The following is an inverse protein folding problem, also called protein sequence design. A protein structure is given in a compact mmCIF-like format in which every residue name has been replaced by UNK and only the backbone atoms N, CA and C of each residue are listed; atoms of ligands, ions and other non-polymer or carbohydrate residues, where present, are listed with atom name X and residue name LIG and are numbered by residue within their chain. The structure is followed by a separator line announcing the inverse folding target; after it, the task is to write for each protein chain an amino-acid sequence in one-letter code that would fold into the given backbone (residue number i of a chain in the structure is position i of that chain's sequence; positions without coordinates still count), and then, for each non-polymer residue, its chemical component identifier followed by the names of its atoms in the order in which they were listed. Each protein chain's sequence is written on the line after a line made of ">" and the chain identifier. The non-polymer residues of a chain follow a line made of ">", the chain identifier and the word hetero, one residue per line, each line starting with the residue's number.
data_IF_006347111800
#
_entry.id   IF_006347111800
#
_cell.length_a   1.000
_cell.length_b   1.000
_cell.length_c   1.000
_cell.angle_alpha   90.00
_cell.angle_beta   90.00
_cell.angle_gamma   90.00
#
_symmetry.space_group_name_H-M   'P 1'
#
loop_
_entity.id
_entity.type
_entity.pdbx_description
1 polymer ?
#
# COMPACT_ATOMS: atom_id res chain seq x y z
N UNK A 1 107.43 22.53 -18.39
CA UNK A 1 106.57 22.48 -17.53
C UNK A 1 105.48 21.95 -17.89
N UNK A 2 104.58 20.70 -17.76
CA UNK A 2 103.11 20.95 -18.62
C UNK A 2 102.26 21.20 -17.07
N UNK A 3 101.40 21.81 -17.30
CA UNK A 3 100.09 22.25 -16.31
C UNK A 3 99.01 21.69 -16.47
N UNK A 4 98.72 20.34 -15.21
CA UNK A 4 97.56 19.73 -15.45
C UNK A 4 96.12 20.52 -15.33
N UNK A 5 95.30 20.77 -16.19
CA UNK A 5 94.19 21.51 -15.79
C UNK A 5 93.15 20.15 -15.32
N UNK A 6 93.36 20.43 -13.56
CA UNK A 6 92.44 19.50 -12.73
C UNK A 6 90.86 19.88 -13.27
N UNK A 7 90.63 19.37 -14.39
CA UNK A 7 88.67 19.70 -14.13
C UNK A 7 88.31 18.58 -13.06
N UNK A 8 87.53 19.56 -12.41
CA UNK A 8 86.61 18.75 -11.10
C UNK A 8 85.46 17.95 -11.55
N UNK A 9 86.07 16.58 -11.89
CA UNK A 9 84.70 15.90 -11.78
C UNK A 9 84.21 15.41 -10.71
N UNK A 10 83.16 16.12 -10.36
CA UNK A 10 82.45 15.67 -9.37
C UNK A 10 82.49 14.42 -8.93
N UNK A 11 83.25 13.31 -8.55
CA UNK A 11 83.02 12.79 -7.77
C UNK A 11 81.44 11.87 -7.65
N UNK A 12 81.14 11.09 -8.76
CA UNK A 12 79.96 10.46 -8.56
C UNK A 12 79.34 9.65 -8.03
N UNK A 13 78.94 10.46 -6.82
CA UNK A 13 78.82 9.12 -5.64
C UNK A 13 77.77 7.92 -6.07
N UNK A 14 78.48 6.51 -6.23
CA UNK A 14 78.19 5.10 -7.01
C UNK A 14 76.89 5.11 -6.42
N UNK A 15 75.51 5.93 -6.16
CA UNK A 15 74.38 5.53 -5.98
C UNK A 15 73.58 6.42 -6.34
N UNK A 16 73.20 7.65 -7.26
CA UNK A 16 72.12 8.65 -7.90
C UNK A 16 72.18 7.77 -9.57
N UNK A 17 70.91 7.28 -9.84
CA UNK A 17 70.22 6.62 -11.09
C UNK A 17 70.03 7.79 -11.18
N UNK A 18 70.09 8.23 -12.87
CA UNK A 18 69.84 9.82 -13.23
C UNK A 18 68.02 9.39 -13.55
N UNK A 19 66.98 10.07 -13.34
CA UNK A 19 65.59 10.22 -13.65
C UNK A 19 65.63 11.66 -15.07
N UNK A 20 65.80 11.53 -15.83
CA UNK A 20 65.65 12.70 -16.72
C UNK A 20 66.58 14.13 -16.38
N UNK A 21 67.37 14.14 -16.57
CA UNK A 21 68.51 14.88 -15.95
C UNK A 21 68.79 15.71 -14.94
N UNK A 22 67.75 15.25 -13.55
CA UNK A 22 67.96 15.89 -12.40
C UNK A 22 68.93 14.78 -11.66
N UNK A 23 69.42 15.54 -10.82
CA UNK A 23 70.37 14.90 -9.35
C UNK A 23 69.44 14.15 -9.00
N UNK A 24 68.51 13.77 -8.07
CA UNK A 24 67.99 12.92 -6.72
C UNK A 24 69.14 12.64 -6.19
N UNK A 25 69.57 13.24 -5.00
CA UNK A 25 70.25 12.92 -3.91
C UNK A 25 69.72 11.52 -3.29
N UNK A 26 70.06 10.47 -2.64
CA UNK A 26 69.61 9.29 -2.43
C UNK A 26 68.93 9.31 -1.00
N UNK A 27 69.59 10.10 -0.27
CA UNK A 27 69.08 10.72 0.82
C UNK A 27 67.56 11.60 1.00
N UNK A 28 67.42 12.31 -0.19
CA UNK A 28 66.28 12.84 -0.53
C UNK A 28 65.02 11.60 -0.89
N UNK A 29 65.23 10.51 -0.98
CA UNK A 29 63.93 9.72 -1.07
C UNK A 29 64.16 8.99 -0.01
N UNK A 30 62.91 8.66 0.43
CA UNK A 30 62.63 7.71 1.87
C UNK A 30 61.10 7.00 1.50
N UNK A 31 61.01 5.97 2.22
CA UNK A 31 60.46 4.86 2.12
C UNK A 31 58.81 5.44 3.06
N UNK A 32 58.84 6.79 3.76
CA UNK A 32 57.78 7.07 4.45
C UNK A 32 57.68 8.79 4.02
N UNK A 33 56.12 9.12 4.42
CA UNK A 33 55.90 10.79 4.21
C UNK A 33 56.85 11.49 5.36
N UNK A 34 57.92 12.01 5.11
CA UNK A 34 58.32 12.90 5.62
C UNK A 34 59.30 14.18 4.61
N UNK A 35 58.66 15.43 5.85
CA UNK A 35 58.94 16.36 4.90
C UNK A 35 60.13 16.79 4.15
N UNK A 36 60.09 17.49 2.98
CA UNK A 36 61.26 17.72 1.90
C UNK A 36 61.87 16.47 1.41
N UNK A 37 61.10 15.39 1.39
CA UNK A 37 61.64 13.84 0.79
C UNK A 37 60.85 13.60 0.06
N UNK A 38 61.24 13.18 -1.14
CA UNK A 38 60.01 12.47 -2.36
C UNK A 38 59.46 11.13 -1.48
N UNK A 39 58.54 10.49 -1.48
CA UNK A 39 58.73 9.31 -1.21
C UNK A 39 58.74 7.97 -2.33
N UNK A 40 58.91 6.89 -2.16
CA UNK A 40 59.22 5.86 -3.21
C UNK A 40 58.11 4.91 -3.11
N UNK A 41 57.92 3.69 -3.91
CA UNK A 41 57.01 3.12 -3.85
C UNK A 41 57.85 1.69 -2.70
N UNK A 42 56.26 1.40 -1.85
CA UNK A 42 57.27 0.08 -0.87
C UNK A 42 57.71 -1.14 -1.38
N UNK A 43 57.66 -2.26 -1.32
CA UNK A 43 57.93 -3.20 -1.52
C UNK A 43 55.96 -4.34 -2.47
N UNK A 44 55.83 -3.62 -2.10
CA UNK A 44 53.96 -3.98 -2.66
C UNK A 44 53.94 -2.82 -3.57
N UNK A 45 54.37 -1.76 -3.92
CA UNK A 45 54.70 -0.84 -5.03
C UNK A 45 53.50 0.41 -4.94
N UNK A 46 53.17 0.32 -3.43
CA UNK A 46 52.34 1.25 -3.14
C UNK A 46 53.07 2.35 -2.58
N UNK A 47 52.94 3.89 -2.74
CA UNK A 47 53.44 5.28 -1.86
C UNK A 47 53.02 5.49 -0.47
N UNK A 48 53.25 5.51 0.13
CA UNK A 48 52.96 5.90 1.32
C UNK A 48 53.06 6.89 2.08
N UNK A 49 52.21 7.24 2.08
CA UNK A 49 51.10 8.92 2.42
C UNK A 49 50.20 9.49 2.04
N UNK A 50 49.35 10.46 2.51
CA UNK A 50 48.19 11.22 1.80
C UNK A 50 48.64 11.71 0.59
N UNK A 51 47.78 11.52 -0.71
CA UNK A 51 47.95 11.77 -1.59
C UNK A 51 46.79 12.90 -1.89
N UNK A 52 47.08 13.84 -1.49
CA UNK A 52 45.66 15.05 -1.70
C UNK A 52 45.27 15.28 -2.35
N UNK A 53 45.87 15.08 -3.31
CA UNK A 53 45.14 15.25 -4.91
C UNK A 53 44.96 13.82 -5.94
N UNK A 54 45.10 13.19 -5.29
CA UNK A 54 44.44 12.05 -5.32
C UNK A 54 43.72 11.24 -4.96
N UNK A 55 43.63 11.62 -3.92
CA UNK A 55 42.15 11.41 -3.13
C UNK A 55 40.82 11.89 -3.57
N UNK A 56 40.61 12.74 -4.48
CA UNK A 56 39.38 13.41 -4.75
C UNK A 56 39.50 12.64 -5.94
N UNK A 57 40.47 12.16 -6.76
CA UNK A 57 39.83 10.93 -8.14
C UNK A 57 39.55 9.18 -7.66
N UNK A 58 40.05 9.47 -6.18
CA UNK A 58 39.74 7.94 -5.61
C UNK A 58 38.03 7.90 -4.75
N UNK A 59 37.48 9.53 -4.67
CA UNK A 59 35.59 8.98 -5.00
C UNK A 59 35.06 7.97 -5.42
N UNK A 60 35.59 7.24 -6.27
CA UNK A 60 35.14 6.04 -6.48
C UNK A 60 35.06 5.07 -5.36
N UNK A 61 36.02 4.90 -4.54
CA UNK A 61 36.52 3.42 -3.46
C UNK A 61 35.05 3.80 -2.34
N UNK A 62 34.80 5.42 -2.78
CA UNK A 62 33.81 5.53 -1.02
C UNK A 62 32.25 5.23 -1.53
N UNK A 63 32.46 5.18 -3.23
CA UNK A 63 30.69 4.62 -3.42
C UNK A 63 30.45 3.76 -3.36
N UNK A 64 31.27 2.61 -2.99
CA UNK A 64 30.86 1.33 -2.62
C UNK A 64 30.21 0.85 -1.86
N UNK A 65 30.66 1.30 -0.60
CA UNK A 65 30.01 1.10 0.72
C UNK A 65 28.29 1.47 0.74
N UNK A 66 28.60 2.96 0.43
CA UNK A 66 27.03 3.63 -0.08
C UNK A 66 26.48 3.23 -0.98
N UNK A 67 26.84 1.95 -1.79
CA UNK A 67 25.69 1.44 -2.44
C UNK A 67 24.95 0.41 -2.48
N UNK A 68 25.31 -0.29 -1.28
CA UNK A 68 24.09 -1.27 -0.39
C UNK A 68 23.16 -0.36 -0.14
N UNK A 69 23.22 0.33 0.11
CA UNK A 69 21.52 1.22 0.45
C UNK A 69 21.58 2.09 -0.80
N UNK A 70 21.11 1.64 -2.06
CA UNK A 70 20.86 2.14 -3.37
C UNK A 70 19.64 2.14 -2.75
N UNK A 71 18.92 3.31 -2.04
CA UNK A 71 17.73 4.34 -2.35
C UNK A 71 16.75 3.67 -2.74
N UNK A 72 16.39 2.54 -1.51
CA UNK A 72 15.05 1.85 -1.66
C UNK A 72 13.99 2.78 -1.18
N UNK A 73 13.81 3.56 -2.40
CA UNK A 73 12.63 4.78 -2.69
C UNK A 73 12.44 5.19 -0.76
N UNK A 74 13.12 6.60 -0.90
CA UNK A 74 12.71 6.95 0.72
C UNK A 74 11.01 7.75 0.14
N UNK A 75 10.54 7.70 -0.67
CA UNK A 75 9.04 8.19 -0.66
C UNK A 75 8.25 6.23 0.10
N UNK A 76 9.10 5.67 0.30
CA UNK A 76 8.31 4.57 0.92
C UNK A 76 9.26 4.08 2.42
N UNK A 77 10.19 4.43 2.50
CA UNK A 77 10.86 4.62 4.10
C UNK A 77 10.16 4.92 5.23
N UNK A 78 9.51 6.19 4.78
CA UNK A 78 8.28 6.47 5.65
C UNK A 78 6.59 6.07 5.78
N UNK A 79 6.74 5.57 6.86
CA UNK A 79 4.83 4.81 6.55
C UNK A 79 3.97 5.57 5.89
N UNK A 80 3.40 5.45 5.22
CA UNK A 80 2.13 6.10 4.90
C UNK A 80 0.93 5.33 5.18
N UNK A 81 0.04 6.34 5.81
CA UNK A 81 -1.58 6.13 6.21
C UNK A 81 -2.23 6.06 5.08
N UNK A 82 -2.42 4.77 4.56
CA UNK A 82 -3.73 4.34 3.16
C UNK A 82 -5.19 4.21 4.42
N UNK A 83 -5.59 5.54 4.23
CA UNK A 83 -6.87 5.68 4.81
C UNK A 83 -8.35 4.72 3.37
N UNK A 84 -8.95 4.13 3.63
CA UNK A 84 -10.17 3.72 2.97
C UNK A 84 -11.49 4.37 3.86
N UNK A 85 -11.81 5.56 2.84
CA UNK A 85 -13.18 6.52 2.77
C UNK A 85 -14.28 5.17 2.55
N UNK A 86 -15.46 5.71 2.94
CA UNK A 86 -17.07 5.49 3.06
C UNK A 86 -17.43 4.16 4.26
N UNK A 87 -18.12 3.34 3.55
CA UNK A 87 -18.17 2.21 4.93
C UNK A 87 -17.26 0.92 5.02
N UNK A 88 -16.31 1.09 4.36
CA UNK A 88 -15.37 0.15 4.65
C UNK A 88 -14.50 1.03 5.10
N UNK A 89 -13.96 -0.22 6.82
CA UNK A 89 -13.39 0.23 7.94
C UNK A 89 -12.06 -0.51 8.12
N UNK A 90 -11.19 0.19 8.12
CA UNK A 90 -10.08 -0.67 8.38
C UNK A 90 -8.43 0.23 7.97
N UNK A 91 -7.32 0.05 8.96
CA UNK A 91 -6.34 0.42 8.39
C UNK A 91 -5.71 -0.56 8.27
N UNK A 92 -4.28 -0.57 7.21
CA UNK A 92 -3.01 -1.55 7.25
C UNK A 92 -2.10 -0.19 7.38
N UNK A 93 -1.31 -0.46 8.23
CA UNK A 93 -0.07 -0.27 7.93
C UNK A 93 1.34 -1.24 7.39
N UNK A 94 1.77 -0.33 6.60
CA UNK A 94 2.98 -1.18 5.68
C UNK A 94 4.11 0.05 5.21
N UNK A 95 5.27 -0.40 4.98
CA UNK A 95 6.35 0.15 4.33
C UNK A 95 6.38 -0.41 2.44
N UNK A 96 5.05 -1.17 2.11
CA UNK A 96 5.22 -1.39 0.99
C UNK A 96 6.15 -2.41 0.05
N UNK A 97 7.28 -2.59 0.98
CA UNK A 97 8.42 -3.53 0.49
C UNK A 97 7.96 -5.10 -0.17
N UNK A 98 7.09 -5.53 -0.04
CA UNK A 98 6.25 -6.36 -0.82
C UNK A 98 4.86 -6.36 -1.14
N UNK A 99 4.47 -7.27 -1.31
CA UNK A 99 2.42 -7.50 -1.41
C UNK A 99 2.08 -7.16 -0.22
N UNK A 100 0.75 -6.72 -0.29
CA UNK A 100 0.12 -6.60 1.10
C UNK A 100 -1.08 -7.00 0.46
N UNK A 101 -1.82 -7.46 1.47
CA UNK A 101 -3.53 -8.09 1.47
C UNK A 101 -3.81 -7.25 2.59
N UNK A 102 -4.71 -6.45 2.13
CA UNK A 102 -5.74 -5.44 2.85
C UNK A 102 -7.23 -5.92 3.41
N UNK A 103 -6.95 -6.73 4.64
CA UNK A 103 -8.25 -7.04 5.05
C UNK A 103 -9.33 -6.25 5.36
N UNK A 104 -10.33 -6.05 4.77
CA UNK A 104 -11.27 -4.61 4.96
C UNK A 104 -12.78 -5.35 5.22
N UNK A 105 -14.08 -4.80 6.37
CA UNK A 105 -15.23 -4.93 6.04
C UNK A 105 -16.35 -3.74 5.73
N UNK A 106 -17.08 -4.36 5.50
CA UNK A 106 -18.28 -3.18 4.95
C UNK A 106 -19.06 -2.87 6.93
N UNK A 107 -19.16 -1.83 7.11
CA UNK A 107 -19.87 -1.39 8.11
C UNK A 107 -21.22 -1.60 8.04
N UNK A 108 -22.29 -2.89 8.24
CA UNK A 108 -23.52 -2.70 7.92
C UNK A 108 -24.20 -1.64 8.38
N UNK A 109 -23.96 -0.87 8.61
CA UNK A 109 -24.48 0.72 7.96
C UNK A 109 -24.41 1.36 6.76
N UNK A 110 -24.60 0.56 5.98
CA UNK A 110 -24.44 1.20 4.46
C UNK A 110 -25.96 1.63 4.57
N UNK A 111 -25.29 3.14 5.03
CA UNK A 111 -26.89 4.35 5.58
C UNK A 111 -27.34 4.49 4.05
N UNK A 112 -28.40 4.06 3.74
CA UNK A 112 -29.90 3.80 2.37
C UNK A 112 -29.40 2.60 1.76
N UNK A 113 -28.84 1.49 2.43
CA UNK A 113 -29.14 0.45 1.76
C UNK A 113 -30.12 -0.77 2.66
N UNK A 114 -30.67 -1.41 1.49
CA UNK A 114 -31.75 -2.77 2.63
C UNK A 114 -30.71 -3.90 2.89
N UNK A 115 -30.95 -3.97 4.45
CA UNK A 115 -29.79 -5.19 5.07
C UNK A 115 -30.80 -6.72 4.82
N UNK A 116 -30.88 -7.46 4.59
CA UNK A 116 -31.34 -8.57 4.68
C UNK A 116 -31.23 -9.22 6.13
N UNK A 117 -32.04 -9.42 6.82
CA UNK A 117 -31.98 -10.23 8.18
C UNK A 117 -32.96 -11.40 8.28
N UNK A 118 -33.63 -12.12 8.18
CA UNK A 118 -33.85 -13.40 8.19
C UNK A 118 -35.51 -13.25 7.69
N UNK A 119 -35.78 -14.63 7.20
CA UNK A 119 -37.41 -14.79 6.90
C UNK A 119 -38.37 -14.50 8.03
N UNK A 120 -39.40 -13.69 7.99
CA UNK A 120 -40.26 -13.80 8.90
C UNK A 120 -41.52 -14.79 8.77
N UNK A 121 -42.09 -15.36 9.51
CA UNK A 121 -43.31 -15.98 9.77
C UNK A 121 -44.40 -14.97 10.33
N UNK A 122 -44.96 -14.71 9.56
CA UNK A 122 -46.48 -14.04 9.82
C UNK A 122 -47.23 -14.54 10.81
N UNK A 123 -47.55 -15.72 10.84
CA UNK A 123 -48.76 -16.67 11.28
C UNK A 123 -48.00 -16.56 13.20
N UNK A 124 -46.70 -16.36 13.38
CA UNK A 124 -46.29 -17.16 14.74
C UNK A 124 -44.96 -15.54 15.59
N UNK A 125 -45.42 -14.70 14.39
CA UNK A 125 -44.57 -13.41 14.26
C UNK A 125 -42.70 -13.73 14.53
N UNK A 126 -42.83 -14.49 14.28
CA UNK A 126 -41.27 -15.17 14.26
C UNK A 126 -40.11 -14.99 13.22
N UNK A 127 -39.27 -14.03 13.28
CA UNK A 127 -38.84 -13.64 14.51
C UNK A 127 -39.62 -12.43 14.75
N UNK A 128 -39.34 -12.34 16.40
CA UNK A 128 -40.33 -10.76 16.76
C UNK A 128 -39.73 -9.88 15.90
N UNK A 129 -40.88 -8.95 15.17
CA UNK A 129 -40.32 -7.51 14.51
C UNK A 129 -40.55 -6.10 15.65
N UNK A 130 -39.26 -5.70 16.01
CA UNK A 130 -38.40 -4.93 16.90
C UNK A 130 -39.12 -3.70 16.56
N UNK A 131 -39.49 -2.82 17.80
CA UNK A 131 -39.90 -1.07 17.54
C UNK A 131 -39.19 -0.83 16.06
N UNK A 132 -39.19 0.41 15.46
CA UNK A 132 -38.46 0.94 14.23
C UNK A 132 -37.72 1.70 15.16
N UNK A 133 -36.84 1.71 14.92
CA UNK A 133 -35.58 2.85 15.43
C UNK A 133 -34.69 3.63 14.40
N UNK A 134 -33.77 4.65 14.22
CA UNK A 134 -32.43 4.32 13.32
C UNK A 134 -31.31 3.58 13.40
N UNK A 135 -31.55 2.75 14.68
CA UNK A 135 -30.77 1.50 14.51
C UNK A 135 -30.66 0.14 14.18
N UNK A 136 -32.02 0.16 13.32
CA UNK A 136 -32.68 -0.98 12.42
C UNK A 136 -32.99 -0.64 11.23
N UNK A 137 -32.58 1.07 10.59
CA UNK A 137 -32.97 1.32 9.60
C UNK A 137 -32.32 0.84 8.35
N UNK A 138 -33.09 0.11 7.68
CA UNK A 138 -33.15 -0.64 6.40
C UNK A 138 -32.88 -2.18 6.25
N UNK A 139 -33.00 -2.37 7.87
CA UNK A 139 -33.28 -4.03 8.34
C UNK A 139 -34.80 -4.26 7.00
N UNK A 140 -34.71 -5.79 6.74
CA UNK A 140 -35.75 -5.94 5.95
C UNK A 140 -35.47 -7.23 6.55
N UNK A 141 -36.82 -7.94 6.47
CA UNK A 141 -37.24 -9.13 6.84
C UNK A 141 -38.43 -9.55 5.59
N UNK A 142 -38.11 -10.99 4.71
CA UNK A 142 -38.39 -11.80 3.66
C UNK A 142 -39.61 -12.53 4.68
N UNK A 143 -41.42 -12.08 3.88
CA UNK A 143 -42.24 -13.11 4.28
C UNK A 143 -42.14 -14.70 3.81
N UNK A 144 -42.01 -15.32 4.77
CA UNK A 144 -42.09 -16.91 4.60
C UNK A 144 -43.64 -17.84 4.38
N UNK A 145 -43.79 -17.12 5.49
CA UNK A 145 -45.27 -17.97 5.83
C UNK A 145 -45.99 -16.48 5.96
N UNK A 146 -47.50 -16.77 5.46
CA UNK A 146 -48.16 -15.62 5.44
C UNK A 146 -49.31 -15.82 6.55
N UNK A 147 -49.75 -14.82 6.88
CA UNK A 147 -50.49 -14.59 7.84
C UNK A 147 -52.00 -14.87 7.55
N UNK A 148 -52.83 -15.97 8.27
CA UNK A 148 -54.13 -16.59 7.53
C UNK A 148 -55.20 -15.98 8.09
N UNK A 149 -54.82 -14.85 9.31
CA UNK A 149 -55.93 -14.55 10.46
C UNK A 149 -55.76 -12.89 10.40
N UNK A 150 -56.77 -11.68 10.28
CA UNK A 150 -56.94 -10.58 10.42
C UNK A 150 -56.55 -9.66 11.66
N UNK A 151 -55.61 -10.39 12.21
CA UNK A 151 -55.46 -9.89 13.52
C UNK A 151 -54.18 -9.21 13.92
N UNK A 152 -54.01 -7.91 14.42
CA UNK A 152 -52.77 -6.82 13.97
C UNK A 152 -52.20 -7.42 14.98
N UNK A 153 -50.53 -7.19 14.53
CA UNK A 153 -49.17 -7.89 15.39
C UNK A 153 -48.53 -6.43 16.09
N UNK A 154 -47.84 -6.47 17.24
CA UNK A 154 -47.06 -4.98 17.63
C UNK A 154 -45.87 -5.09 15.97
N UNK A 155 -45.47 -3.95 15.90
CA UNK A 155 -44.61 -3.21 15.04
C UNK A 155 -44.77 -3.73 13.78
N UNK A 156 -45.77 -4.50 13.51
CA UNK A 156 -46.27 -5.39 11.75
C UNK A 156 -46.78 -4.45 11.48
N UNK A 157 -47.05 -3.35 10.03
CA UNK A 157 -47.33 -2.53 9.68
C UNK A 157 -48.93 -2.84 8.95
N UNK A 158 -48.99 -4.33 8.89
CA UNK A 158 -50.57 -4.91 7.70
C UNK A 158 -50.61 -5.60 8.38
N UNK A 159 -51.92 -6.58 8.41
CA UNK A 159 -52.35 -7.63 8.55
C UNK A 159 -52.13 -8.57 7.04
N UNK A 160 -52.06 -7.94 6.20
CA UNK A 160 -51.62 -8.44 5.03
C UNK A 160 -50.89 -8.42 4.69
N UNK A 161 -50.24 -9.24 5.16
CA UNK A 161 -48.51 -10.19 4.31
C UNK A 161 -48.93 -11.39 4.05
N UNK A 162 -48.30 -11.54 2.31
CA UNK A 162 -48.36 -12.67 1.87
C UNK A 162 -46.80 -13.14 1.53
N UNK A 163 -46.82 -14.52 1.66
CA UNK A 163 -45.39 -14.72 1.00
C UNK A 163 -44.77 -14.56 0.02
N UNK A 164 -43.83 -13.84 0.31
CA UNK A 164 -43.07 -12.83 -0.19
C UNK A 164 -42.69 -11.70 -0.40
N UNK A 165 -43.69 -10.76 0.37
CA UNK A 165 -43.62 -9.39 0.90
C UNK A 165 -42.17 -9.07 1.40
N UNK A 166 -41.66 -8.35 1.81
CA UNK A 166 -40.80 -7.67 2.42
C UNK A 166 -41.56 -6.76 3.75
N UNK A 167 -41.12 -6.68 5.00
CA UNK A 167 -41.27 -6.05 6.45
C UNK A 167 -39.47 -5.09 5.46
N UNK A 168 -39.83 -3.75 6.09
CA UNK A 168 -38.45 -2.51 5.44
C UNK A 168 -38.53 -1.58 6.55
N UNK A 169 -37.61 -1.41 7.65
CA UNK A 169 -37.69 -0.20 8.95
C UNK A 169 -37.25 1.01 8.02
N UNK A 170 -38.02 2.10 8.00
CA UNK A 170 -37.26 3.19 7.24
C UNK A 170 -37.06 4.37 8.67
N UNK A 171 -36.87 3.51 10.05
CA UNK A 171 -36.21 4.83 11.29
C UNK A 171 -37.09 4.90 12.04
N UNK A 172 -38.32 4.74 11.65
CA UNK A 172 -39.74 5.29 12.54
C UNK A 172 -40.66 4.13 12.46
N UNK A 173 -40.71 3.73 11.10
CA UNK A 173 -41.90 2.64 11.34
C UNK A 173 -41.83 1.48 10.06
N UNK A 174 -41.95 0.18 10.64
CA UNK A 174 -41.90 -0.71 9.35
C UNK A 174 -42.91 -0.71 8.11
N UNK A 175 -42.35 -0.30 6.82
CA UNK A 175 -42.83 -0.38 5.68
C UNK A 175 -43.38 -2.23 5.34
N UNK A 176 -44.37 -2.20 4.63
CA UNK A 176 -44.75 -3.24 3.24
C UNK A 176 -44.10 -2.88 2.42
N UNK A 177 -42.93 -3.36 1.29
CA UNK A 177 -42.85 -3.48 0.10
C UNK A 177 -43.56 -4.76 -0.35
N UNK A 178 -44.59 -4.60 -1.16
CA UNK A 178 -45.84 -5.79 -1.37
C UNK A 178 -44.57 -6.23 -3.13
N UNK A 179 -44.84 -7.55 -2.57
CA UNK A 179 -44.27 -8.25 -4.22
C UNK A 179 -44.93 -9.45 -4.27
N UNK A 180 -45.93 -9.38 -4.10
CA UNK A 180 -47.05 -10.25 -4.48
C UNK A 180 -48.02 -10.56 -5.65
N UNK A 181 -47.62 -8.55 -6.25
CA UNK A 181 -48.24 -8.62 -7.26
C UNK A 181 -48.76 -9.28 -8.40
N UNK A 182 -49.82 -10.19 -8.44
CA UNK A 182 -50.09 -11.30 -9.34
C UNK A 182 -51.11 -10.58 -10.90
N UNK A 183 -50.65 -9.81 -11.54
CA UNK A 183 -51.02 -9.10 -12.60
C UNK A 183 -50.52 -9.84 -13.58
N UNK A 184 -50.19 -11.41 -13.23
CA UNK A 184 -50.45 -12.56 -14.95
C UNK A 184 -51.58 -12.77 -14.65
N UNK A 185 -52.41 -13.24 -13.93
CA UNK A 185 -53.71 -13.73 -13.86
C UNK A 185 -54.55 -12.69 -14.42
N UNK A 186 -54.92 -11.32 -13.98
CA UNK A 186 -55.80 -10.31 -14.29
C UNK A 186 -55.76 -10.44 -15.96
N UNK A 187 -54.61 -10.29 -16.50
CA UNK A 187 -54.35 -10.01 -18.01
C UNK A 187 -55.08 -11.23 -18.70
N UNK A 188 -55.48 -12.53 -17.98
CA UNK A 188 -56.04 -13.44 -18.92
C UNK A 188 -57.83 -13.67 -18.66
N UNK A 189 -58.16 -12.68 -17.53
CA UNK A 189 -59.86 -12.37 -17.25
C UNK A 189 -60.17 -11.73 -18.21
N UNK A 190 -59.12 -10.35 -19.07
CA UNK A 190 -59.46 -9.40 -19.57
C UNK A 190 -59.18 -10.27 -20.43
N UNK A 191 -58.47 -10.79 -21.20
CA UNK A 191 -58.53 -11.67 -22.65
C UNK A 191 -59.95 -12.27 -23.15
N UNK A 192 -60.12 -12.99 -21.89
CA UNK A 192 -61.48 -13.85 -22.10
C UNK A 192 -62.68 -12.95 -22.00
N UNK A 193 -62.67 -12.21 -21.49
CA UNK A 193 -63.93 -10.46 -21.75
C UNK A 193 -63.55 -9.66 -22.96
N UNK A 194 -62.71 -10.01 -23.48
CA UNK A 194 -62.36 -9.46 -25.09
C UNK A 194 -63.08 -9.96 -26.37
N UNK A 195 -63.18 -11.44 -26.36
CA UNK A 195 -63.71 -12.71 -26.90
C UNK A 195 -64.80 -13.27 -27.27
N UNK A 196 -65.52 -12.42 -25.76
CA UNK A 196 -67.03 -13.12 -25.13
C UNK A 196 -68.42 -12.28 -26.08
N UNK A 197 -67.54 -11.31 -27.49
CA UNK A 197 -68.83 -10.87 -28.20
C UNK A 197 -68.84 -11.21 -29.38
N UNK A 198 -70.34 -12.02 -29.55
CA UNK A 198 -70.89 -13.05 -30.54
C UNK A 198 -70.23 -13.88 -31.58
N UNK A 199 -70.69 -14.76 -31.36
CA UNK A 199 -71.23 -16.19 -32.24
C UNK A 199 -72.52 -16.67 -31.72
#
# INVERSE_FOLDING_TARGET
>A
MASAIKRQRQRRGTNAKRLSGYYVKVGDVATTATANKIVKRDANGKIAGDILGNADTATSATSATSATSATAAGKLSAARTITLTGAVTGTVSTDLSGNVSITTGLSSTLSGGIIYQSEYNAETNTPAIPVASAANKGYAYRVNVARTTATAVANVPTTDLKIGDFLVSNDAVWDKWDNTDPSVAEIFAQIDDIDGGEV
#
